data_IF_193221304233
#
_entry.id   IF_193221304233
#
_cell.length_a   1.000
_cell.length_b   1.000
_cell.length_c   1.000
_cell.angle_alpha   90.00
_cell.angle_beta   90.00
_cell.angle_gamma   90.00
#
_symmetry.space_group_name_H-M   'P 1'
#
loop_
_entity.id
_entity.type
_entity.pdbx_description
1 polymer ?
#
# COMPACT_ATOMS: atom_id res chain seq x y z
N UNK A 1 -16.15 5.23 -7.52
CA UNK A 1 -16.41 4.04 -8.09
C UNK A 1 -17.33 3.99 -9.41
N UNK A 2 -18.41 4.98 -9.95
CA UNK A 2 -19.20 5.34 -10.83
C UNK A 2 -18.36 5.31 -12.22
N UNK A 3 -17.01 6.33 -12.06
CA UNK A 3 -16.41 6.62 -13.67
C UNK A 3 -15.53 5.01 -13.47
N UNK A 4 -15.35 4.71 -12.69
CA UNK A 4 -14.73 2.84 -12.84
C UNK A 4 -15.63 2.27 -14.17
N UNK A 5 -16.51 2.13 -13.69
CA UNK A 5 -18.12 1.31 -14.27
C UNK A 5 -18.00 2.01 -15.65
N UNK A 6 -18.03 3.14 -15.72
CA UNK A 6 -18.14 3.97 -17.04
C UNK A 6 -16.93 3.00 -17.82
N UNK A 7 -15.96 3.75 -17.45
CA UNK A 7 -14.91 3.10 -17.80
C UNK A 7 -14.44 1.29 -18.67
N UNK A 8 -14.78 0.62 -17.27
CA UNK A 8 -15.02 -0.80 -17.53
C UNK A 8 -16.17 -0.95 -18.73
N UNK A 9 -17.76 -0.18 -18.96
CA UNK A 9 -18.41 -0.65 -19.98
C UNK A 9 -17.62 0.03 -21.04
N UNK A 10 -17.24 1.13 -21.00
CA UNK A 10 -16.54 1.37 -22.72
C UNK A 10 -15.39 0.90 -22.88
N UNK A 11 -14.90 0.31 -22.41
CA UNK A 11 -13.45 -0.94 -22.62
C UNK A 11 -13.93 -2.33 -23.41
N UNK A 12 -13.31 -2.52 -24.92
CA UNK A 12 -13.12 -3.52 -25.40
C UNK A 12 -12.64 -4.77 -24.86
N UNK A 13 -11.64 -4.75 -24.17
CA UNK A 13 -10.59 -5.30 -23.07
C UNK A 13 -10.78 -5.41 -21.94
N UNK A 14 -10.40 -6.35 -21.16
CA UNK A 14 -10.62 -6.29 -19.72
C UNK A 14 -9.50 -5.35 -18.78
N UNK A 15 -10.12 -4.59 -18.17
CA UNK A 15 -9.26 -3.36 -17.37
C UNK A 15 -8.87 -4.31 -15.97
N UNK A 16 -7.45 -3.74 -15.97
CA UNK A 16 -6.57 -4.29 -14.89
C UNK A 16 -6.37 -3.34 -14.16
N UNK A 17 -7.22 -3.21 -12.20
CA UNK A 17 -6.91 -1.58 -11.75
C UNK A 17 -5.88 -2.39 -10.77
N UNK A 18 -5.15 -1.08 -10.14
CA UNK A 18 -3.95 -1.51 -9.12
C UNK A 18 -4.74 -0.52 -7.99
N UNK A 19 -4.18 -0.22 -7.33
CA UNK A 19 -4.39 0.28 -5.85
C UNK A 19 -2.97 0.56 -5.16
N UNK A 20 -2.41 1.74 -4.92
CA UNK A 20 -1.14 2.17 -3.69
C UNK A 20 -2.24 3.38 -2.88
N UNK A 21 -1.24 2.93 -1.80
CA UNK A 21 -2.35 4.24 -0.47
C UNK A 21 -0.88 4.91 -0.31
N UNK A 22 -1.11 6.24 -0.14
CA UNK A 22 -0.63 7.47 0.79
C UNK A 22 -0.02 7.39 1.74
N UNK A 23 -0.55 7.38 2.65
CA UNK A 23 -0.85 7.21 3.96
C UNK A 23 -1.93 6.00 4.71
N UNK A 24 -1.14 6.02 6.00
CA UNK A 24 -2.06 4.93 6.45
C UNK A 24 -3.16 6.09 7.72
N UNK A 25 -3.66 6.02 8.98
CA UNK A 25 -4.37 6.86 9.65
C UNK A 25 -3.51 7.42 10.59
N UNK A 26 -3.55 8.86 10.94
CA UNK A 26 -2.85 9.69 11.52
C UNK A 26 -2.11 9.36 12.43
N UNK A 27 -2.66 8.80 13.54
CA UNK A 27 -2.94 8.09 14.83
C UNK A 27 -1.79 6.07 14.83
N UNK A 28 -1.90 6.02 13.87
CA UNK A 28 -0.65 5.10 13.73
C UNK A 28 0.96 5.41 12.99
N UNK A 29 0.92 6.40 12.52
CA UNK A 29 2.05 7.14 12.50
C UNK A 29 2.69 7.89 13.52
N UNK A 30 3.80 7.46 13.48
CA UNK A 30 5.31 8.24 14.35
C UNK A 30 5.03 9.62 14.79
N UNK A 31 4.53 10.16 13.65
CA UNK A 31 4.08 11.79 13.50
C UNK A 31 3.22 12.32 14.17
N UNK A 32 2.06 11.53 14.02
CA UNK A 32 0.06 11.61 14.23
C UNK A 32 -0.17 12.91 13.04
N UNK A 33 0.42 12.98 12.41
CA UNK A 33 -0.16 13.98 10.87
C UNK A 33 -0.25 13.08 9.70
N UNK A 34 -1.11 13.30 8.45
CA UNK A 34 -0.69 12.06 7.09
C UNK A 34 0.18 12.99 6.41
N UNK A 35 0.53 13.87 6.55
CA UNK A 35 1.54 14.47 5.88
C UNK A 35 3.14 14.34 6.90
N UNK A 36 4.23 14.90 5.86
CA UNK A 36 5.26 15.14 6.84
C UNK A 36 5.81 13.78 7.04
N UNK A 37 7.26 13.97 7.50
CA UNK A 37 8.35 12.57 7.97
C UNK A 37 7.38 11.65 9.14
N UNK A 38 6.97 10.37 8.71
CA UNK A 38 6.40 9.82 9.79
C UNK A 38 5.91 7.96 9.11
N UNK A 39 6.68 7.70 9.58
CA UNK A 39 6.45 5.52 9.54
C UNK A 39 5.51 5.17 10.29
N UNK A 40 5.33 4.09 10.03
CA UNK A 40 4.09 3.19 11.18
C UNK A 40 5.24 3.64 12.52
N UNK A 41 3.89 3.29 13.63
CA UNK A 41 4.48 3.25 15.02
C UNK A 41 4.86 1.90 15.37
N UNK A 42 5.95 1.61 16.11
CA UNK A 42 6.39 -0.09 16.07
C UNK A 42 7.44 -0.39 15.10
N UNK A 43 6.84 -2.24 15.08
CA UNK A 43 7.84 -2.57 14.17
C UNK A 43 6.58 -3.71 13.39
N UNK A 44 7.05 -4.34 12.11
CA UNK A 44 6.32 -5.18 11.72
C UNK A 44 6.22 -6.79 12.73
N UNK A 45 5.02 -7.53 12.25
CA UNK A 45 4.28 -8.46 13.22
C UNK A 45 3.52 -7.74 14.60
N UNK A 46 3.55 -6.31 14.84
CA UNK A 46 3.13 -5.85 16.18
C UNK A 46 1.33 -5.31 15.20
N UNK A 47 0.75 -4.60 16.15
CA UNK A 47 -0.72 -4.49 16.18
C UNK A 47 -0.76 -3.39 15.12
N UNK A 48 -0.03 -2.34 15.51
CA UNK A 48 0.19 -1.22 14.17
C UNK A 48 0.41 -1.51 12.77
N UNK A 49 1.48 -2.09 12.41
CA UNK A 49 1.45 -3.20 10.92
C UNK A 49 0.40 -3.81 10.60
N UNK A 50 -0.17 -5.17 11.70
CA UNK A 50 -1.55 -6.04 11.71
C UNK A 50 -2.37 -5.18 11.43
N UNK A 51 -2.99 -3.90 11.84
CA UNK A 51 -4.25 -2.86 11.81
C UNK A 51 -3.80 -2.21 9.99
N UNK A 52 -2.69 -2.14 9.67
CA UNK A 52 -2.40 -1.70 9.10
C UNK A 52 -2.58 -2.81 7.59
N UNK A 53 -1.87 -4.05 7.86
CA UNK A 53 -2.22 -4.82 6.46
C UNK A 53 -3.58 -5.73 6.72
N UNK A 54 -4.37 -5.55 7.57
CA UNK A 54 -5.76 -5.40 7.49
C UNK A 54 -6.81 -4.32 6.93
N UNK A 55 -6.54 -3.00 6.63
CA UNK A 55 -6.56 -2.00 6.12
C UNK A 55 -7.16 -2.13 4.46
N UNK A 56 -5.97 -2.41 4.10
CA UNK A 56 -5.58 -3.51 2.78
C UNK A 56 -6.91 -4.20 2.61
N UNK A 57 -6.84 -5.70 3.24
CA UNK A 57 -8.11 -6.29 2.93
C UNK A 57 -9.32 -5.65 3.11
N UNK A 58 -10.03 -4.36 3.95
CA UNK A 58 -10.89 -3.63 4.10
C UNK A 58 -11.12 -3.20 3.05
N UNK A 59 -9.90 -2.49 2.66
CA UNK A 59 -10.39 -1.36 1.27
C UNK A 59 -10.99 -2.05 -0.38
N UNK A 60 -10.17 -3.72 -0.14
CA UNK A 60 -10.65 -4.50 -1.31
C UNK A 60 -11.96 -5.09 -0.86
N UNK A 61 -12.26 -5.59 0.42
CA UNK A 61 -13.62 -5.84 0.82
C UNK A 61 -14.49 -4.94 0.18
N UNK A 62 -14.40 -3.83 0.88
CA UNK A 62 -15.59 -2.32 0.24
C UNK A 62 -15.86 -2.69 -0.93
N UNK A 63 -14.52 -2.01 -1.81
CA UNK A 63 -14.63 -1.87 -3.14
C UNK A 63 -15.24 -3.35 -3.97
N UNK A 64 -15.57 -5.02 -3.41
CA UNK A 64 -15.65 -5.91 -3.81
C UNK A 64 -17.50 -5.97 -3.52
N UNK A 65 -17.64 -5.34 -2.78
CA UNK A 65 -18.81 -4.85 -2.58
C UNK A 65 -19.91 -3.98 -3.81
N UNK A 66 -18.74 -3.42 -4.43
CA UNK A 66 -19.56 -2.75 -5.32
C UNK A 66 -19.07 -2.85 -6.83
N UNK A 67 -18.69 -4.59 -6.99
CA UNK A 67 -18.15 -5.28 -8.14
C UNK A 67 -17.16 -4.91 -8.73
N UNK A 68 -16.05 -4.12 -7.73
CA UNK A 68 -14.79 -3.82 -8.70
C UNK A 68 -13.99 -4.51 -7.65
N UNK A 69 -12.80 -4.85 -8.53
CA UNK A 69 -11.86 -5.80 -8.19
C UNK A 69 -10.33 -5.64 -8.50
N UNK A 70 -9.33 -5.50 -7.48
CA UNK A 70 -7.94 -4.89 -8.28
C UNK A 70 -7.35 -6.30 -8.43
N UNK A 71 -6.31 -6.25 -9.96
CA UNK A 71 -5.58 -6.93 -10.05
C UNK A 71 -4.22 -7.33 -9.21
N UNK A 72 -3.80 -6.04 -8.72
CA UNK A 72 -2.67 -5.57 -7.65
C UNK A 72 -3.24 -4.54 -6.74
N UNK A 73 -2.00 -4.37 -5.93
CA UNK A 73 -1.91 -3.28 -4.77
C UNK A 73 0.07 -3.18 -4.54
N UNK A 74 0.21 -1.88 -4.30
CA UNK A 74 1.42 -1.86 -4.20
C UNK A 74 1.47 -1.47 -2.49
N UNK A 75 2.90 -2.22 -2.03
CA UNK A 75 2.93 -1.84 -0.29
C UNK A 75 2.76 -0.51 -0.18
N UNK A 76 3.35 0.32 -0.72
CA UNK A 76 3.10 1.28 -0.02
C UNK A 76 3.89 2.34 -1.61
N UNK A 77 2.89 3.82 -1.80
CA UNK A 77 3.40 4.54 -2.76
C UNK A 77 4.35 5.44 -1.90
N UNK A 78 6.09 5.88 -2.82
CA UNK A 78 6.85 6.33 -2.94
C UNK A 78 7.50 6.32 -1.43
N UNK A 79 7.40 4.96 -0.66
CA UNK A 79 8.12 5.08 0.45
C UNK A 79 9.03 6.03 1.07
N UNK A 80 9.98 6.34 -0.11
CA UNK A 80 11.41 7.43 0.09
C UNK A 80 10.72 8.91 0.59
N UNK A 81 9.49 9.02 -0.25
CA UNK A 81 9.06 10.38 -0.15
C UNK A 81 9.64 11.56 1.17
N UNK A 82 8.79 10.61 1.87
CA UNK A 82 8.97 11.69 3.10
C UNK A 82 10.72 11.75 4.00
N UNK A 83 11.31 10.76 3.27
CA UNK A 83 12.74 10.54 3.41
C UNK A 83 13.39 11.62 3.94
N UNK A 84 13.43 12.34 2.49
CA UNK A 84 14.65 13.21 2.17
C UNK A 84 14.19 15.16 2.35
N UNK A 85 12.55 15.24 2.59
CA UNK A 85 12.30 16.95 3.08
C UNK A 85 10.95 16.02 3.11
N UNK A 86 10.10 16.99 4.38
CA UNK A 86 8.82 16.73 5.09
C UNK A 86 7.77 17.31 3.81
N UNK A 87 6.84 15.76 2.97
CA UNK A 87 6.20 17.10 2.24
C UNK A 87 4.74 17.24 2.85
N UNK A 88 4.41 18.30 2.05
CA UNK A 88 2.84 18.66 2.29
C UNK A 88 1.73 18.20 2.46
N UNK A 89 2.47 17.01 1.36
CA UNK A 89 1.44 15.57 1.10
C UNK A 89 1.18 14.90 2.11
N UNK A 90 0.04 13.62 1.91
CA UNK A 90 0.22 12.72 2.21
C UNK A 90 1.01 11.37 2.17
N UNK A 91 1.74 11.14 3.01
CA UNK A 91 2.89 10.15 3.13
C UNK A 91 2.94 8.95 3.84
N UNK A 92 3.39 7.90 3.87
CA UNK A 92 4.58 6.99 5.21
C UNK A 92 5.38 6.69 4.70
N UNK A 93 6.82 6.75 5.34
CA UNK A 93 8.19 6.08 5.32
C UNK A 93 8.01 4.77 5.36
N UNK A 94 8.86 4.38 4.62
CA UNK A 94 9.44 2.72 4.53
C UNK A 94 10.94 2.47 3.86
N UNK A 95 11.76 1.96 4.85
CA UNK A 95 12.89 1.74 4.28
C UNK A 95 12.93 0.47 3.55
N UNK A 96 13.60 0.10 2.71
CA UNK A 96 13.61 -1.52 1.76
C UNK A 96 13.73 -2.64 2.83
N UNK A 97 14.19 -2.94 4.11
CA UNK A 97 14.19 -3.20 4.93
C UNK A 97 12.86 -3.49 6.07
N UNK A 98 12.19 -2.47 6.08
CA UNK A 98 10.72 -1.85 6.88
C UNK A 98 9.61 -2.34 5.72
N UNK A 99 9.89 -2.25 4.43
CA UNK A 99 8.52 -2.64 3.73
C UNK A 99 8.95 -4.40 3.53
N UNK A 100 10.03 -5.15 3.38
CA UNK A 100 10.56 -6.49 3.51
C UNK A 100 9.95 -6.63 4.73
N UNK A 101 10.01 -6.81 5.57
CA UNK A 101 9.72 -6.73 6.95
C UNK A 101 8.07 -6.98 7.09
N UNK A 102 7.64 -5.85 6.35
CA UNK A 102 5.66 -5.57 6.27
C UNK A 102 5.14 -6.41 6.20
N UNK A 103 5.85 -6.51 4.31
CA UNK A 103 5.27 -7.57 3.60
C UNK A 103 5.29 -9.09 3.72
N UNK A 104 6.46 -9.57 4.34
CA UNK A 104 6.89 -11.01 5.19
C UNK A 104 6.27 -11.30 6.07
N UNK A 105 5.92 -10.40 7.32
CA UNK A 105 5.25 -10.60 8.81
C UNK A 105 3.39 -10.27 8.74
N UNK A 106 3.33 -9.35 7.68
CA UNK A 106 1.43 -8.66 7.91
C UNK A 106 0.95 -8.58 6.65
N UNK A 107 1.38 -7.87 5.81
CA UNK A 107 0.63 -7.58 4.60
C UNK A 107 0.41 -9.19 3.50
N UNK A 108 1.79 -9.55 3.35
CA UNK A 108 1.55 -10.87 2.18
C UNK A 108 0.49 -11.82 3.27
N UNK A 109 0.69 -12.31 4.35
CA UNK A 109 0.08 -13.37 5.22
C UNK A 109 -1.59 -12.96 5.31
N UNK A 110 -2.34 -11.29 5.92
CA UNK A 110 -2.83 -10.64 5.42
C UNK A 110 -3.58 -10.90 4.08
N UNK A 111 -3.15 -10.87 2.78
CA UNK A 111 -3.67 -10.40 0.86
C UNK A 111 -3.90 -12.41 1.39
N UNK A 112 -2.72 -12.87 1.30
CA UNK A 112 -2.87 -14.56 1.32
C UNK A 112 -4.32 -15.23 1.85
N UNK A 113 -4.84 -14.93 3.23
CA UNK A 113 -5.60 -15.39 3.93
C UNK A 113 -7.51 -14.55 3.44
N UNK A 114 -7.11 -13.68 2.60
CA UNK A 114 -8.10 -12.62 2.08
C UNK A 114 -8.82 -13.53 0.75
N UNK A 115 -9.95 -13.46 0.99
CA UNK A 115 -10.30 -13.99 -0.50
C UNK A 115 -9.98 -13.23 -1.89
N UNK A 116 -9.31 -12.31 -1.76
CA UNK A 116 -9.02 -11.77 -2.67
C UNK A 116 -7.68 -11.80 -3.59
N UNK A 117 -7.79 -12.71 -4.83
CA UNK A 117 -6.09 -12.87 -5.78
C UNK A 117 -5.79 -11.82 -6.20
N UNK A 118 -5.52 -10.67 -5.23
CA UNK A 118 -4.78 -9.67 -5.53
C UNK A 118 -3.23 -9.38 -6.17
N UNK A 119 -2.64 -9.82 -6.59
CA UNK A 119 -0.80 -9.30 -6.73
C UNK A 119 -0.51 -8.27 -5.70
N UNK A 120 0.99 -8.21 -5.47
CA UNK A 120 1.71 -7.16 -4.82
C UNK A 120 2.62 -7.22 -5.23
N UNK A 121 2.78 -5.84 -5.71
CA UNK A 121 3.86 -5.21 -5.83
C UNK A 121 4.57 -4.00 -5.32
N UNK A 122 6.04 -4.09 -5.02
CA UNK A 122 7.12 -3.56 -3.70
C UNK A 122 7.45 -2.63 -4.58
N UNK A 123 8.29 -1.15 -3.91
CA UNK A 123 8.93 -0.05 -4.23
C UNK A 123 7.86 0.89 -4.47
N UNK A 124 7.07 0.68 -5.86
CA UNK A 124 6.22 1.78 -5.80
C UNK A 124 6.87 3.44 -5.91
N UNK A 125 7.98 3.06 -6.31
CA UNK A 125 8.71 4.76 -6.42
C UNK A 125 9.51 4.93 -7.74
N UNK A 126 10.36 5.71 -7.64
CA UNK A 126 11.76 6.13 -8.64
C UNK A 126 12.64 4.98 -9.25
N UNK A 127 13.05 4.70 -9.96
CA UNK A 127 14.16 3.62 -10.70
C UNK A 127 15.28 3.80 -9.85
N UNK A 128 15.74 4.86 -9.68
CA UNK A 128 17.31 4.85 -9.27
C UNK A 128 17.19 4.27 -7.25
N UNK A 129 16.15 3.81 -6.86
CA UNK A 129 16.12 2.77 -6.01
C UNK A 129 16.76 1.55 -5.90
N UNK A 130 16.74 1.12 -7.57
CA UNK A 130 17.05 -0.11 -8.06
C UNK A 130 18.55 -0.18 -8.64
N UNK A 131 19.24 -1.24 -8.40
CA UNK A 131 18.54 -2.74 -8.02
C UNK A 131 18.43 -2.60 -6.19
N UNK A 132 18.98 -2.31 -5.49
CA UNK A 132 18.99 -2.21 -4.08
C UNK A 132 17.71 -2.66 -3.36
N UNK A 133 16.41 -1.81 -3.57
CA UNK A 133 14.67 -2.52 -3.24
C UNK A 133 14.73 -3.59 -3.51
N UNK A 134 15.15 -4.40 -4.30
CA UNK A 134 14.67 -5.25 -5.15
C UNK A 134 15.81 -6.46 -5.05
N UNK A 135 16.91 -6.03 -4.18
CA UNK A 135 17.78 -6.71 -3.48
C UNK A 135 17.39 -7.51 -1.76
N UNK A 136 16.92 -6.24 -1.27
CA UNK A 136 16.27 -6.44 -0.28
C UNK A 136 14.90 -7.30 0.24
N UNK A 137 14.38 -6.67 -0.43
CA UNK A 137 12.87 -6.98 -0.48
C UNK A 137 12.25 -8.32 -0.70
#
# INVERSE_FOLDING_TARGET
IPLLHRASAMSRRPLSLYASPWTSPAWMKSNGDVRGKGTLKGQAGDKYHKTWANYFVKFLDEYAKHNVSFWAVTAQNEPLAALFTPPQFPTIAFTAAQQRDFVIRDLGPALTRSPHRTRLIILDDQRIHLPHWAKVV
#
